data_IF_900597252334
#
_entry.id   IF_900597252334
#
_cell.length_a   1.000
_cell.length_b   1.000
_cell.length_c   1.000
_cell.angle_alpha   90.00
_cell.angle_beta   90.00
_cell.angle_gamma   90.00
#
_symmetry.space_group_name_H-M   'P 1'
#
loop_
_entity.id
_entity.type
_entity.pdbx_description
1 polymer ?
#
# COMPACT_ATOMS: atom_id res chain seq x y z
N UNK A 1 -7.56 9.07 22.16
CA UNK A 1 -6.52 9.21 20.95
C UNK A 1 -6.83 8.53 19.39
N UNK A 2 -7.14 9.25 18.28
CA UNK A 2 -7.15 8.51 17.20
C UNK A 2 -5.39 7.98 16.31
N UNK A 3 -5.51 6.74 16.25
CA UNK A 3 -4.03 6.67 15.29
C UNK A 3 -4.17 7.71 14.17
N UNK A 4 -2.96 7.91 14.05
CA UNK A 4 -2.95 8.88 12.00
C UNK A 4 -3.42 7.62 10.81
N UNK A 5 -4.31 7.96 10.22
CA UNK A 5 -4.61 7.40 9.00
C UNK A 5 -3.08 7.24 8.12
N UNK A 6 -3.11 6.20 7.76
CA UNK A 6 -1.52 6.14 6.77
C UNK A 6 -1.77 5.33 5.47
N UNK A 7 -2.18 6.60 4.37
CA UNK A 7 -2.15 6.05 2.84
C UNK A 7 -0.89 6.22 2.04
N UNK A 8 -0.84 4.95 1.46
CA UNK A 8 0.32 5.07 0.58
C UNK A 8 -0.08 4.67 -0.73
N UNK A 9 0.53 5.35 -1.81
CA UNK A 9 0.62 5.14 -3.50
C UNK A 9 1.58 4.41 -3.82
N UNK A 10 1.42 3.07 -4.65
CA UNK A 10 2.86 2.54 -5.05
C UNK A 10 2.67 2.96 -6.52
N UNK A 11 3.77 3.32 -6.95
CA UNK A 11 4.05 3.15 -8.42
C UNK A 11 5.00 1.72 -9.08
N UNK A 12 4.50 1.07 -8.69
CA UNK A 12 5.36 -0.37 -9.20
C UNK A 12 5.16 -0.20 -10.64
N UNK A 13 5.93 -0.84 -11.32
CA UNK A 13 6.02 -0.68 -12.91
C UNK A 13 5.13 -2.00 -13.42
N UNK A 14 4.86 -3.03 -12.52
CA UNK A 14 4.08 -4.33 -13.20
C UNK A 14 3.03 -4.26 -12.33
N UNK A 15 2.06 -4.97 -12.37
CA UNK A 15 0.75 -4.92 -11.53
C UNK A 15 1.76 -6.49 -10.24
N UNK A 16 2.13 -7.69 -10.89
CA UNK A 16 2.85 -8.68 -9.94
C UNK A 16 3.81 -8.09 -9.16
N UNK A 17 4.66 -6.77 -9.31
CA UNK A 17 5.26 -6.13 -8.63
C UNK A 17 4.91 -5.57 -7.31
N UNK A 18 3.60 -4.71 -8.04
CA UNK A 18 2.31 -3.89 -6.99
C UNK A 18 2.03 -4.97 -5.71
N UNK A 19 1.53 -6.24 -6.22
CA UNK A 19 0.73 -7.06 -5.48
C UNK A 19 1.66 -7.69 -4.74
N UNK A 20 3.20 -7.93 -4.71
CA UNK A 20 4.27 -8.29 -4.11
C UNK A 20 3.95 -7.27 -2.97
N UNK A 21 4.65 -5.86 -3.75
CA UNK A 21 4.45 -5.10 -2.89
C UNK A 21 3.38 -4.32 -1.43
N UNK A 22 2.51 -4.73 -2.26
CA UNK A 22 0.69 -4.71 -1.44
C UNK A 22 1.08 -5.81 0.09
N UNK A 23 1.40 -7.10 -0.62
CA UNK A 23 1.24 -7.77 0.56
C UNK A 23 2.45 -7.60 1.47
N UNK A 24 3.51 -7.03 1.00
CA UNK A 24 4.77 -6.79 2.55
C UNK A 24 3.71 -5.60 3.38
N UNK A 25 2.96 -5.05 3.01
CA UNK A 25 2.48 -3.52 3.61
C UNK A 25 1.03 -3.59 4.21
N UNK A 26 0.26 -4.27 4.06
CA UNK A 26 -0.60 -4.64 4.02
C UNK A 26 -1.66 -4.32 5.21
N UNK A 27 -0.90 -4.75 6.07
CA UNK A 27 -1.05 -4.97 7.51
C UNK A 27 -1.17 -3.61 8.50
N UNK A 28 0.18 -2.65 7.56
CA UNK A 28 0.70 -1.17 8.33
C UNK A 28 -0.09 -0.31 7.86
N UNK A 29 -1.19 -0.09 7.17
CA UNK A 29 -1.68 0.88 6.12
C UNK A 29 -2.86 1.07 6.15
N UNK A 30 -3.74 1.78 5.74
CA UNK A 30 -5.24 2.15 6.32
C UNK A 30 -5.53 1.58 4.48
N UNK A 31 -5.08 2.51 3.44
CA UNK A 31 -5.44 2.78 1.83
C UNK A 31 -4.21 2.73 0.85
N UNK A 32 -4.52 2.02 0.22
CA UNK A 32 -3.21 1.40 -0.68
C UNK A 32 -3.77 2.15 -2.14
N UNK A 33 -3.30 2.85 -2.47
CA UNK A 33 -3.58 3.97 -4.15
C UNK A 33 -2.74 2.95 -5.17
N UNK A 34 -3.10 1.81 -6.39
CA UNK A 34 -2.22 1.82 -7.33
C UNK A 34 -2.42 2.03 -8.77
N UNK A 35 -1.37 2.83 -9.48
CA UNK A 35 -1.20 3.20 -10.29
C UNK A 35 -0.73 2.61 -11.46
#
# INVERSE_FOLDING_TARGET
>A
MSLPMLQVALDNQTMDSAYETTRLIAEEVDIIEVG
#
